data_IF_243952391677
#
_entry.id   IF_243952391677
#
_cell.length_a   1.000
_cell.length_b   1.000
_cell.length_c   1.000
_cell.angle_alpha   90.00
_cell.angle_beta   90.00
_cell.angle_gamma   90.00
#
_symmetry.space_group_name_H-M   'P 1'
#
loop_
_entity.id
_entity.type
_entity.pdbx_description
1 polymer ?
#
# COMPACT_ATOMS: atom_id res chain seq x y z
N UNK A 1 23.86 -1.29 -4.45
CA UNK A 1 22.55 -1.58 -4.97
C UNK A 1 21.53 -0.54 -4.67
N UNK A 2 20.69 0.13 -5.62
CA UNK A 2 19.91 0.94 -5.44
C UNK A 2 19.32 1.31 -3.92
N UNK A 3 18.79 1.78 -3.38
CA UNK A 3 18.15 2.10 -1.92
C UNK A 3 17.14 1.95 -1.98
N UNK A 4 15.99 1.79 -1.28
CA UNK A 4 14.27 1.50 -1.12
C UNK A 4 14.15 2.75 -1.00
N UNK A 5 13.20 3.17 -2.45
CA UNK A 5 12.67 4.20 -2.46
C UNK A 5 10.96 3.94 -2.14
N UNK A 6 10.82 5.20 -1.49
CA UNK A 6 9.66 5.21 -0.64
C UNK A 6 8.66 6.58 -0.68
N UNK A 7 7.58 7.05 -1.49
CA UNK A 7 6.95 8.41 -1.60
C UNK A 7 5.23 8.11 -1.29
N UNK A 8 5.22 9.17 -0.61
CA UNK A 8 3.78 9.46 -0.50
C UNK A 8 3.58 10.76 -0.77
N UNK A 9 1.82 10.40 -0.53
CA UNK A 9 1.18 11.72 -0.98
C UNK A 9 -0.28 11.70 -0.29
N UNK A 10 -0.94 12.38 0.36
CA UNK A 10 -2.16 12.51 0.71
C UNK A 10 -2.59 13.82 0.60
N UNK A 11 -3.84 13.93 -0.25
CA UNK A 11 -4.68 15.31 0.00
C UNK A 11 -5.74 15.01 0.63
N UNK A 12 -6.20 16.01 1.37
CA UNK A 12 -7.04 16.30 2.28
C UNK A 12 -7.80 17.84 2.54
N UNK A 13 -9.00 17.88 3.26
CA UNK A 13 -9.41 19.03 3.72
C UNK A 13 -9.10 19.26 5.42
N UNK A 14 -8.40 20.83 5.49
CA UNK A 14 -7.86 20.42 6.90
C UNK A 14 -8.80 22.04 7.01
N UNK A 15 -8.77 22.13 8.32
CA UNK A 15 -9.54 23.32 9.37
C UNK A 15 -8.76 23.47 10.14
N UNK A 16 -8.98 24.92 10.09
CA UNK A 16 -8.45 25.64 11.88
C UNK A 16 -8.68 24.99 13.06
N UNK A 17 -7.83 24.61 14.16
CA UNK A 17 -8.16 24.04 15.43
C UNK A 17 -7.82 24.91 16.59
N UNK A 18 -8.27 25.58 17.61
CA UNK A 18 -8.42 26.07 18.38
C UNK A 18 -6.92 25.72 19.52
N UNK A 19 -6.97 24.33 20.02
CA UNK A 19 -5.73 23.88 20.22
C UNK A 19 -4.50 23.66 19.42
N UNK A 20 -3.98 24.40 17.86
CA UNK A 20 -2.91 24.62 17.09
C UNK A 20 -2.58 23.14 16.61
N UNK A 21 -2.94 21.89 17.08
CA UNK A 21 -2.95 20.75 17.24
C UNK A 21 -4.41 19.87 16.49
N UNK A 22 -4.21 18.74 15.44
CA UNK A 22 -5.46 17.81 15.38
C UNK A 22 -4.96 17.10 14.94
N UNK A 23 -5.49 15.97 14.20
CA UNK A 23 -5.60 14.72 13.55
C UNK A 23 -6.42 14.98 11.93
N UNK A 24 -5.61 14.46 11.40
CA UNK A 24 -5.30 14.50 9.76
C UNK A 24 -6.00 13.17 9.28
N UNK A 25 -7.30 13.44 8.07
CA UNK A 25 -8.13 12.38 7.60
C UNK A 25 -7.12 11.84 6.67
N UNK A 26 -5.68 11.13 6.73
CA UNK A 26 -5.10 10.63 6.06
C UNK A 26 -4.71 9.38 6.15
N UNK A 27 -5.39 8.31 5.23
CA UNK A 27 -5.34 6.97 5.24
C UNK A 27 -3.80 6.43 4.99
N UNK A 28 -2.90 5.19 5.38
CA UNK A 28 -2.15 4.74 5.11
C UNK A 28 -2.04 3.39 4.49
N UNK A 29 -1.83 2.69 3.79
CA UNK A 29 -1.95 1.42 3.01
C UNK A 29 -0.84 0.21 3.45
N UNK A 30 -0.66 -0.66 4.37
CA UNK A 30 0.41 -1.52 4.42
C UNK A 30 0.36 -2.76 3.46
N UNK A 31 0.72 -3.26 2.48
CA UNK A 31 0.95 -4.28 2.19
C UNK A 31 1.94 -5.02 3.34
N UNK A 32 1.33 -6.22 4.24
CA UNK A 32 1.92 -6.76 4.73
C UNK A 32 2.22 -8.65 4.19
N UNK A 33 2.90 -8.95 3.47
CA UNK A 33 3.64 -10.25 2.94
C UNK A 33 4.44 -10.78 4.16
N UNK A 34 4.35 -12.30 3.87
CA UNK A 34 5.12 -12.77 4.91
C UNK A 34 6.28 -12.50 4.58
N UNK A 35 7.29 -12.54 5.34
CA UNK A 35 8.98 -12.13 4.78
C UNK A 35 9.71 -12.63 5.75
N UNK A 36 10.96 -13.45 5.19
CA UNK A 36 12.10 -13.27 6.03
C UNK A 36 12.90 -12.16 6.63
N UNK A 37 13.94 -12.62 7.57
CA UNK A 37 14.83 -11.58 7.95
C UNK A 37 15.57 -10.89 6.81
N UNK A 38 15.47 -11.44 5.93
CA UNK A 38 16.41 -10.17 4.65
C UNK A 38 15.56 -9.73 4.01
N UNK A 39 14.23 -9.58 3.99
CA UNK A 39 13.30 -8.75 3.53
C UNK A 39 12.70 -10.14 2.03
N UNK A 40 12.81 -11.17 2.22
CA UNK A 40 12.84 -11.72 0.88
C UNK A 40 11.24 -12.48 0.92
N UNK A 41 10.32 -12.32 0.44
CA UNK A 41 9.15 -13.32 -0.19
C UNK A 41 9.86 -14.77 -0.52
N UNK A 42 9.03 -15.76 -0.15
CA UNK A 42 9.46 -17.34 -0.82
C UNK A 42 8.79 -17.42 -2.23
N UNK A 43 9.89 -18.10 -3.61
CA UNK A 43 9.74 -17.54 -4.15
C UNK A 43 9.07 -19.04 -5.06
N UNK A 44 8.37 -19.14 -6.13
CA UNK A 44 7.82 -20.38 -6.88
C UNK A 44 6.47 -20.35 -6.20
N UNK A 45 5.81 -19.73 -5.56
CA UNK A 45 4.54 -19.60 -5.52
C UNK A 45 3.82 -18.13 -5.73
N UNK A 46 2.31 -18.76 -5.51
CA UNK A 46 1.86 -17.04 -5.39
C UNK A 46 1.89 -16.73 -4.42
N UNK A 47 2.34 -15.23 -4.21
CA UNK A 47 2.19 -14.69 -3.15
C UNK A 47 0.85 -14.26 -2.41
N UNK A 48 0.41 -14.46 -1.35
CA UNK A 48 -0.58 -13.59 -0.35
C UNK A 48 0.36 -12.55 0.53
N UNK A 49 -0.86 -11.69 0.13
CA UNK A 49 -0.47 -10.13 0.80
C UNK A 49 -1.38 -9.71 0.90
N UNK A 50 -1.27 -9.82 2.49
CA UNK A 50 -2.72 -9.24 3.34
C UNK A 50 -2.14 -7.36 3.41
N UNK A 51 -3.24 -6.53 3.74
CA UNK A 51 -3.21 -5.19 2.61
C UNK A 51 -4.30 -4.47 4.17
N UNK A 52 -3.54 -3.96 5.04
CA UNK A 52 -4.12 -2.93 6.15
C UNK A 52 -4.33 -1.68 5.50
N UNK A 53 -5.69 -1.08 5.60
CA UNK A 53 -5.54 0.45 5.49
C UNK A 53 -5.31 0.92 7.28
N UNK A 54 -4.89 1.74 7.59
CA UNK A 54 -4.51 2.28 8.44
C UNK A 54 -5.52 3.61 8.66
N UNK A 55 -6.71 4.12 9.26
CA UNK A 55 -7.34 5.09 9.25
C UNK A 55 -7.49 5.63 11.02
N UNK A 56 -6.70 5.13 11.77
CA UNK A 56 -6.90 5.31 13.44
C UNK A 56 -6.85 6.68 13.81
N UNK A 57 -6.16 7.46 13.01
CA UNK A 57 -5.90 9.06 13.36
C UNK A 57 -6.86 10.13 12.18
N UNK A 58 -7.58 8.90 11.77
CA UNK A 58 -8.53 10.13 10.64
C UNK A 58 -10.26 10.48 11.35
N UNK A 59 -10.11 12.13 11.06
CA UNK A 59 -11.41 12.45 11.93
C UNK A 59 -11.95 13.79 10.71
N UNK A 60 -12.83 12.88 10.40
CA UNK A 60 -13.70 11.91 10.91
C UNK A 60 -13.76 10.88 10.65
N UNK A 61 -14.28 9.44 10.75
CA UNK A 61 -13.85 8.51 10.33
C UNK A 61 -14.79 8.55 9.19
N UNK A 62 -14.54 8.51 8.11
CA UNK A 62 -14.62 7.89 6.83
C UNK A 62 -14.93 7.05 6.08
N UNK A 63 -16.04 6.11 5.62
CA UNK A 63 -16.23 5.16 4.80
C UNK A 63 -14.86 4.78 3.78
N UNK A 64 -14.21 3.94 3.75
CA UNK A 64 -13.09 4.01 2.11
C UNK A 64 -14.02 3.41 1.39
N UNK A 65 -14.11 4.48 -0.25
CA UNK A 65 -14.70 4.02 -1.44
C UNK A 65 -13.99 3.54 -2.31
N UNK A 66 -12.41 3.95 -2.24
CA UNK A 66 -11.81 3.13 -3.28
C UNK A 66 -10.36 2.21 -2.68
N UNK A 67 -10.09 1.19 -2.87
CA UNK A 67 -8.26 0.66 -2.58
C UNK A 67 -7.87 0.40 -3.77
N UNK A 68 -6.77 0.87 -4.39
CA UNK A 68 -6.21 0.22 -5.70
C UNK A 68 -5.12 -0.43 -5.14
N UNK A 69 -4.69 -1.50 -5.59
CA UNK A 69 -2.61 -1.65 -5.45
C UNK A 69 -2.80 -1.80 -6.60
N UNK A 70 -1.20 -1.55 -7.60
CA UNK A 70 -0.88 -1.55 -8.50
C UNK A 70 0.32 -2.48 -7.80
N UNK A 71 1.21 -3.01 -8.82
CA UNK A 71 2.48 -4.28 -8.71
C UNK A 71 3.22 -3.98 -10.12
N UNK A 72 4.71 -3.68 -9.57
CA UNK A 72 5.66 -3.87 -10.45
C UNK A 72 6.59 -4.76 -10.59
N UNK A 73 7.58 -5.55 -11.53
CA UNK A 73 9.08 -6.08 -10.97
C UNK A 73 9.47 -5.83 -11.92
N UNK A 74 10.33 -4.49 -12.31
CA UNK A 74 10.85 -4.16 -13.29
C UNK A 74 11.34 -2.90 -12.81
N UNK A 75 11.18 -2.14 -11.91
CA UNK A 75 11.70 -0.85 -11.04
C UNK A 75 10.84 0.46 -10.68
N UNK A 76 9.17 -0.29 -11.08
CA UNK A 76 7.76 0.82 -11.32
C UNK A 76 8.32 1.42 -12.68
N UNK A 77 9.21 0.92 -13.62
CA UNK A 77 8.91 1.00 -14.87
C UNK A 77 7.76 1.13 -15.56
N UNK A 78 6.99 -0.22 -14.85
CA UNK A 78 5.94 -0.37 -15.25
C UNK A 78 4.82 -1.11 -14.55
N UNK A 79 3.42 -0.70 -14.45
CA UNK A 79 2.30 -0.92 -13.67
C UNK A 79 1.39 -1.78 -13.63
N UNK A 80 1.12 -3.04 -12.66
CA UNK A 80 -0.20 -3.90 -13.50
C UNK A 80 -1.19 -4.05 -12.21
N UNK A 81 -2.22 -3.74 -12.18
CA UNK A 81 -3.56 -3.87 -11.41
C UNK A 81 -3.55 -5.21 -10.89
N UNK A 82 -3.41 -5.08 -9.09
CA UNK A 82 -3.25 -6.45 -8.25
C UNK A 82 -5.34 -6.39 -7.73
N UNK A 83 -5.88 -7.38 -8.11
CA UNK A 83 -7.22 -7.68 -7.62
C UNK A 83 -7.04 -7.49 -6.14
N UNK A 84 -7.75 -7.02 -5.61
CA UNK A 84 -8.01 -6.51 -4.18
C UNK A 84 -8.72 -6.97 -3.79
N UNK A 85 -9.10 -7.96 -2.75
CA UNK A 85 -10.43 -8.71 -1.67
C UNK A 85 -10.51 -8.19 -0.93
N UNK A 86 -11.50 -8.28 -0.07
CA UNK A 86 -12.08 -8.33 1.53
C UNK A 86 -11.38 -9.63 2.05
N UNK A 87 -11.33 -9.59 3.06
CA UNK A 87 -10.72 -10.76 4.15
C UNK A 87 -11.01 -10.26 5.31
N UNK A 88 -10.51 -11.40 5.99
CA UNK A 88 -10.90 -11.13 8.10
C UNK A 88 -10.69 -9.90 8.63
N UNK A 89 -9.14 -9.46 8.33
CA UNK A 89 -8.61 -8.19 8.81
C UNK A 89 -8.09 -7.33 7.85
N UNK A 90 -9.26 -6.57 7.42
CA UNK A 90 -9.08 -5.88 5.67
C UNK A 90 -9.44 -6.84 4.33
N UNK A 91 -8.13 -6.41 3.78
CA UNK A 91 -8.25 -6.97 2.36
C UNK A 91 -7.02 -7.91 1.88
N UNK A 92 -6.81 -8.63 1.01
CA UNK A 92 -5.92 -8.96 0.45
C UNK A 92 -5.75 -9.02 -1.32
N UNK A 93 -4.44 -8.94 -1.33
CA UNK A 93 -4.12 -9.63 -2.89
C UNK A 93 -3.05 -10.87 -2.95
N UNK A 94 -3.59 -11.57 -4.19
CA UNK A 94 -2.27 -12.55 -4.27
C UNK A 94 -1.67 -12.04 -5.47
N UNK A 95 -0.33 -12.13 -5.18
CA UNK A 95 0.30 -12.24 -6.89
C UNK A 95 0.82 -13.22 -7.28
N UNK A 96 1.03 -13.28 -8.48
CA UNK A 96 1.96 -14.13 -9.38
C UNK A 96 3.38 -13.31 -10.10
N UNK A 97 4.33 -13.27 -9.55
CA UNK A 97 5.71 -13.12 -9.93
C UNK A 97 5.96 -13.38 -11.16
N UNK A 98 6.53 -13.18 -12.54
CA UNK A 98 7.03 -13.64 -13.72
C UNK A 98 8.30 -14.52 -13.12
N UNK A 99 8.31 -15.39 -13.87
CA UNK A 99 9.52 -16.13 -13.52
C UNK A 99 10.80 -15.17 -13.82
N UNK A 100 11.83 -15.23 -12.68
CA UNK A 100 12.82 -14.24 -12.38
C UNK A 100 12.83 -13.03 -12.39
N UNK A 101 11.75 -12.65 -11.52
CA UNK A 101 11.29 -11.23 -10.87
C UNK A 101 12.41 -11.25 -9.31
N UNK A 102 13.19 -10.07 -9.54
CA UNK A 102 14.02 -10.41 -8.07
C UNK A 102 13.78 -9.11 -6.95
N UNK A 103 12.69 -8.77 -7.58
CA UNK A 103 11.70 -8.13 -6.49
C UNK A 103 10.73 -7.74 -6.52
N UNK A 104 9.29 -6.97 -5.66
CA UNK A 104 8.17 -6.31 -5.47
C UNK A 104 8.15 -4.81 -5.74
N UNK A 105 7.91 -3.87 -6.61
CA UNK A 105 7.50 -2.71 -6.19
C UNK A 105 6.01 -2.64 -6.20
N UNK A 106 5.48 -1.86 -4.86
CA UNK A 106 3.77 -1.66 -5.01
C UNK A 106 3.11 -0.17 -4.92
N UNK A 107 2.65 0.43 -5.77
CA UNK A 107 1.85 1.59 -5.62
C UNK A 107 0.55 1.20 -4.98
N UNK A 108 -0.14 1.95 -3.44
CA UNK A 108 -1.16 2.13 -3.25
C UNK A 108 -2.12 3.17 -3.67
N UNK A 109 -3.06 3.54 -3.93
CA UNK A 109 -4.20 4.10 -3.88
C UNK A 109 -5.16 4.33 -3.19
N UNK A 110 -5.91 4.95 -2.26
CA UNK A 110 -7.07 5.08 -1.56
C UNK A 110 -7.97 6.40 -1.60
N UNK A 111 -9.25 6.34 -1.78
CA UNK A 111 -10.22 7.20 -1.38
C UNK A 111 -11.31 7.04 -0.75
N UNK A 112 -12.03 8.11 0.03
CA UNK A 112 -12.78 7.62 1.07
C UNK A 112 -14.47 8.52 0.69
N UNK A 113 -15.14 8.82 1.43
CA UNK A 113 -16.63 9.56 1.59
C UNK A 113 -16.62 10.54 1.27
N UNK A 114 -15.36 11.22 2.01
CA UNK A 114 -15.63 12.51 2.13
C UNK A 114 -14.35 13.32 1.23
N UNK A 115 -13.50 12.49 0.31
CA UNK A 115 -13.16 12.75 -0.98
C UNK A 115 -11.51 12.56 -0.28
N UNK A 116 -11.07 12.50 0.64
CA UNK A 116 -9.50 12.35 1.04
C UNK A 116 -9.39 11.00 -0.10
N UNK A 117 -7.89 11.33 -0.14
CA UNK A 117 -7.09 10.53 -0.94
C UNK A 117 -5.65 10.11 -0.19
N UNK A 118 -5.27 8.90 -0.86
CA UNK A 118 -3.90 8.63 -0.18
C UNK A 118 -3.21 7.68 -1.55
N UNK A 119 -1.69 8.30 -1.44
CA UNK A 119 -0.80 7.70 -2.69
C UNK A 119 0.57 7.56 -1.86
N UNK A 120 0.48 5.57 -2.20
CA UNK A 120 2.10 5.38 -1.59
C UNK A 120 2.59 4.74 -2.52
N UNK A 121 4.43 4.82 -2.95
CA UNK A 121 4.87 4.19 -4.04
C UNK A 121 6.01 3.81 -2.85
N UNK A 122 6.24 2.08 -3.11
CA UNK A 122 7.25 1.59 -2.55
C UNK A 122 8.10 0.75 -3.56
N UNK A 123 9.35 0.98 -4.22
CA UNK A 123 10.54 0.40 -4.96
C UNK A 123 11.23 -0.27 -4.14
N UNK A 124 10.66 -1.26 -4.73
CA UNK A 124 11.61 -3.06 -3.98
C UNK A 124 11.50 -3.17 -2.42
N UNK A 125 10.21 -3.00 -2.80
CA UNK A 125 9.33 -3.02 -1.12
C UNK A 125 10.12 -4.40 -0.63
N UNK A 126 10.18 -5.31 -1.50
CA UNK A 126 10.83 -6.89 -0.93
C UNK A 126 11.47 -7.82 -2.19
N UNK A 127 12.58 -8.24 -1.74
CA UNK A 127 12.93 -9.33 -2.91
C UNK A 127 12.01 -10.36 -2.71
N UNK A 128 12.64 -10.54 -4.10
CA UNK A 128 11.54 -12.55 -4.44
C UNK A 128 12.64 -13.53 -4.33
N UNK A 129 12.76 -14.63 -3.37
CA UNK A 129 13.97 -15.73 -3.19
C UNK A 129 13.82 -17.17 -3.43
#
# INVERSE_FOLDING_TARGET
MPALEFRAAWTFTSGYTPAGEGLLPAANVWPTPELDAHNRASAGRQLVVPIRVDQRWAVPATGLTELAVDVSYDDGVSWQPARVTPAHDGWRTVLTPPPGAGHVSVRTRTADAAGNTSEQTSIRAWELG
#
